data_IF_233663330253
#
_entry.id   IF_233663330253
#
_cell.length_a   1.000
_cell.length_b   1.000
_cell.length_c   1.000
_cell.angle_alpha   90.00
_cell.angle_beta   90.00
_cell.angle_gamma   90.00
#
_symmetry.space_group_name_H-M   'P 1'
#
loop_
_entity.id
_entity.type
_entity.pdbx_description
1 polymer ?
#
# COMPACT_ATOMS: atom_id res chain seq x y z
N UNK A 1 -12.79 76.31 64.05
CA UNK A 1 -14.03 75.61 63.21
C UNK A 1 -15.09 75.57 64.51
N UNK A 2 -16.01 76.21 64.15
CA UNK A 2 -17.49 75.69 65.40
C UNK A 2 -18.17 74.45 65.11
N UNK A 3 -18.93 74.09 65.79
CA UNK A 3 -19.54 72.89 65.81
C UNK A 3 -20.44 72.95 65.13
N UNK A 4 -20.89 73.77 65.10
CA UNK A 4 -22.03 73.64 64.22
C UNK A 4 -21.69 73.88 62.17
N UNK A 5 -20.55 74.48 62.16
CA UNK A 5 -19.51 74.43 60.84
C UNK A 5 -19.76 72.77 61.25
N UNK A 6 -19.08 72.35 61.44
CA UNK A 6 -19.08 70.55 61.70
C UNK A 6 -19.83 69.61 61.31
N UNK A 7 -21.01 70.04 61.86
CA UNK A 7 -22.25 69.97 61.73
C UNK A 7 -22.67 69.50 60.38
N UNK A 8 -22.79 71.09 59.84
CA UNK A 8 -23.03 71.56 58.69
C UNK A 8 -21.87 70.46 57.36
N UNK A 9 -20.94 70.11 57.76
CA UNK A 9 -20.03 69.42 56.64
C UNK A 9 -20.48 68.50 56.71
N UNK A 10 -21.00 67.55 58.07
CA UNK A 10 -20.87 66.36 57.75
C UNK A 10 -22.46 66.07 57.07
N UNK A 11 -23.44 67.11 57.68
CA UNK A 11 -24.51 66.89 56.67
C UNK A 11 -24.26 66.71 54.79
N UNK A 12 -23.30 67.48 54.35
CA UNK A 12 -23.02 67.47 53.17
C UNK A 12 -22.19 66.12 52.73
N UNK A 13 -21.79 65.56 53.18
CA UNK A 13 -21.00 64.45 52.88
C UNK A 13 -21.63 63.18 53.08
N UNK A 14 -22.80 63.27 53.88
CA UNK A 14 -24.34 62.11 53.71
C UNK A 14 -24.35 62.02 52.31
N UNK A 15 -24.54 63.46 51.54
CA UNK A 15 -25.75 63.56 50.09
C UNK A 15 -24.18 63.23 48.98
N UNK A 16 -22.96 62.17 49.69
CA UNK A 16 -22.31 61.80 48.71
C UNK A 16 -22.76 60.25 48.24
N UNK A 17 -22.84 59.87 47.26
CA UNK A 17 -23.30 58.57 46.88
C UNK A 17 -21.99 57.83 46.56
N UNK A 18 -21.53 56.61 46.68
CA UNK A 18 -20.26 55.93 46.33
C UNK A 18 -20.62 55.72 44.71
N UNK A 19 -19.82 56.28 44.15
CA UNK A 19 -19.30 55.94 42.32
C UNK A 19 -20.21 54.68 42.41
N UNK A 20 -21.01 54.60 40.98
CA UNK A 20 -21.35 53.02 40.50
C UNK A 20 -20.80 52.12 40.40
N UNK A 21 -19.09 53.00 39.70
CA UNK A 21 -17.96 51.78 39.80
C UNK A 21 -17.57 51.29 41.29
N UNK A 22 -17.83 51.86 42.09
CA UNK A 22 -16.85 51.61 43.31
C UNK A 22 -18.23 50.35 44.04
N UNK A 23 -19.30 50.43 43.80
CA UNK A 23 -20.80 49.77 44.11
C UNK A 23 -20.63 48.34 43.52
N UNK A 24 -20.15 48.56 42.05
CA UNK A 24 -19.99 47.20 41.42
C UNK A 24 -19.08 46.31 41.55
N UNK A 25 -18.02 47.05 42.12
CA UNK A 25 -16.23 46.78 42.25
C UNK A 25 -16.53 45.67 43.84
N UNK A 26 -17.47 46.46 44.48
CA UNK A 26 -17.34 45.83 46.14
C UNK A 26 -18.49 44.17 45.60
N UNK A 27 -19.43 44.72 44.91
CA UNK A 27 -20.29 43.62 44.82
C UNK A 27 -19.49 42.40 44.14
N UNK A 28 -18.58 42.84 43.54
CA UNK A 28 -18.02 41.60 42.87
C UNK A 28 -16.98 40.85 43.68
N UNK A 29 -16.18 41.66 44.80
CA UNK A 29 -15.61 40.84 45.84
C UNK A 29 -16.47 40.51 46.71
N UNK A 30 -17.51 40.92 47.43
CA UNK A 30 -18.14 40.33 48.26
C UNK A 30 -18.75 39.34 47.79
N UNK A 31 -19.82 39.12 46.80
CA UNK A 31 -20.11 38.21 46.18
C UNK A 31 -19.32 37.03 45.38
N UNK A 32 -18.55 37.28 45.27
CA UNK A 32 -17.65 36.41 44.32
C UNK A 32 -17.79 37.08 43.13
N UNK A 33 -16.89 37.06 42.38
CA UNK A 33 -16.81 37.00 40.97
C UNK A 33 -17.74 35.35 40.65
N UNK A 34 -18.99 35.31 40.38
CA UNK A 34 -19.14 34.34 39.46
C UNK A 34 -18.75 34.80 37.99
N UNK A 35 -17.19 34.48 37.98
CA UNK A 35 -16.27 34.20 36.95
C UNK A 35 -17.12 33.70 36.16
N UNK A 36 -17.59 34.53 34.94
CA UNK A 36 -18.53 33.75 33.91
C UNK A 36 -17.71 32.37 33.36
N UNK A 37 -17.92 31.34 34.20
CA UNK A 37 -17.69 30.12 33.45
C UNK A 37 -17.93 30.02 32.10
N UNK A 38 -17.08 30.53 31.31
CA UNK A 38 -16.42 30.06 29.64
C UNK A 38 -16.43 28.81 30.38
N UNK A 39 -17.20 28.19 31.02
CA UNK A 39 -17.53 26.94 30.04
C UNK A 39 -17.62 26.62 28.80
N UNK A 40 -16.66 26.29 28.15
CA UNK A 40 -16.43 26.50 26.86
C UNK A 40 -17.60 25.19 26.93
N UNK A 41 -18.72 25.35 26.87
CA UNK A 41 -20.01 24.37 26.91
C UNK A 41 -19.69 24.37 25.23
N UNK A 42 -18.99 23.51 24.73
CA UNK A 42 -18.58 22.73 23.47
C UNK A 42 -18.64 21.63 23.64
N UNK A 43 -18.54 20.99 24.43
CA UNK A 43 -18.72 19.52 25.13
C UNK A 43 -19.54 18.88 26.08
N UNK A 44 -21.26 19.76 26.10
CA UNK A 44 -21.99 19.19 27.50
C UNK A 44 -22.97 18.51 26.37
N UNK A 45 -22.77 18.22 25.29
CA UNK A 45 -24.07 17.34 24.57
C UNK A 45 -23.83 16.23 24.51
N UNK A 46 -24.30 14.89 24.72
CA UNK A 46 -23.56 13.39 25.20
C UNK A 46 -23.67 13.17 23.51
N UNK A 47 -24.26 13.61 22.66
CA UNK A 47 -24.37 13.42 21.48
C UNK A 47 -23.31 13.91 20.61
N UNK A 48 -22.50 15.12 20.89
CA UNK A 48 -21.53 15.54 20.09
C UNK A 48 -20.31 14.75 20.95
N UNK A 49 -20.19 14.33 22.32
CA UNK A 49 -19.45 13.03 22.57
C UNK A 49 -19.24 11.87 21.40
N UNK A 50 -20.32 11.23 21.54
CA UNK A 50 -20.26 9.91 21.05
C UNK A 50 -20.36 10.08 19.26
N UNK A 51 -20.64 11.30 18.34
CA UNK A 51 -20.23 11.64 17.53
C UNK A 51 -18.82 11.51 17.21
N UNK A 52 -17.96 12.72 17.94
CA UNK A 52 -16.43 12.96 18.16
C UNK A 52 -15.83 11.12 18.44
N UNK A 53 -16.33 10.39 19.06
CA UNK A 53 -15.85 9.01 19.99
C UNK A 53 -16.14 8.54 18.40
N UNK A 54 -17.08 8.63 17.68
CA UNK A 54 -17.35 7.61 15.95
C UNK A 54 -16.01 8.26 15.19
N UNK A 55 -16.25 9.50 15.26
CA UNK A 55 -15.30 9.70 14.31
C UNK A 55 -13.76 10.07 14.52
N UNK A 56 -13.11 9.61 16.04
CA UNK A 56 -12.23 9.22 16.45
C UNK A 56 -11.82 8.18 15.90
N UNK A 57 -12.55 7.22 16.34
CA UNK A 57 -12.14 5.76 15.82
C UNK A 57 -12.73 5.56 14.51
N UNK A 58 -13.33 6.53 13.58
CA UNK A 58 -13.07 5.95 11.83
C UNK A 58 -11.98 6.77 11.69
N UNK A 59 -11.07 7.95 12.22
CA UNK A 59 -9.60 8.36 12.05
C UNK A 59 -8.49 7.96 12.23
N UNK A 60 -8.68 6.76 13.23
CA UNK A 60 -8.00 6.05 13.96
C UNK A 60 -8.05 4.92 13.15
N UNK A 61 -9.15 4.13 12.20
CA UNK A 61 -9.25 3.09 11.45
C UNK A 61 -8.66 3.39 9.90
N UNK A 62 -9.21 5.01 9.64
CA UNK A 62 -8.40 5.36 8.29
C UNK A 62 -6.92 5.42 8.49
N UNK A 63 -6.03 5.90 9.93
CA UNK A 63 -5.33 6.74 9.92
C UNK A 63 -4.23 5.30 10.09
N UNK A 64 -4.35 4.08 10.97
CA UNK A 64 -3.96 3.14 10.44
C UNK A 64 -3.87 2.36 9.41
N UNK A 65 -5.17 2.35 8.65
CA UNK A 65 -5.03 2.07 6.89
C UNK A 65 -3.69 2.77 6.27
N UNK A 66 -3.80 4.07 6.16
CA UNK A 66 -2.99 4.78 5.60
C UNK A 66 -1.36 4.30 6.15
N UNK A 67 -1.04 4.29 6.92
CA UNK A 67 0.56 3.92 7.88
C UNK A 67 0.81 2.08 7.26
N UNK A 68 -0.43 1.48 7.14
CA UNK A 68 0.04 0.20 6.61
C UNK A 68 0.37 0.16 5.27
N UNK A 69 0.56 0.48 4.46
CA UNK A 69 1.27 0.69 2.61
C UNK A 69 2.38 1.11 3.03
N UNK A 70 3.00 1.48 4.02
CA UNK A 70 4.31 1.48 3.86
C UNK A 70 4.96 -0.13 4.84
N UNK A 71 4.35 -0.75 5.54
CA UNK A 71 4.46 -1.64 6.12
C UNK A 71 5.43 -2.67 5.35
N UNK A 72 6.42 -3.09 5.44
CA UNK A 72 7.14 -4.26 5.53
C UNK A 72 6.62 -5.81 5.70
N UNK A 73 6.86 -6.46 5.07
CA UNK A 73 6.50 -8.25 5.39
C UNK A 73 6.99 -8.56 6.95
N UNK A 74 6.74 -9.37 7.69
CA UNK A 74 6.92 -9.46 9.37
C UNK A 74 6.78 -8.47 9.99
N UNK A 75 6.28 -7.12 9.45
CA UNK A 75 5.74 -6.06 10.07
C UNK A 75 4.19 -6.04 10.87
N UNK A 76 4.08 -5.43 12.06
CA UNK A 76 3.02 -5.22 12.74
C UNK A 76 1.68 -5.22 11.79
N UNK A 77 1.46 -3.90 10.83
CA UNK A 77 0.54 -3.69 10.19
C UNK A 77 0.41 -4.07 8.91
N UNK A 78 1.43 -5.63 8.53
CA UNK A 78 1.31 -6.11 7.28
C UNK A 78 0.44 -6.90 6.66
N UNK A 79 -0.50 -7.38 8.07
CA UNK A 79 -1.47 -8.24 7.67
C UNK A 79 -3.09 -6.93 7.30
N UNK A 80 -2.62 -5.69 7.45
CA UNK A 80 -3.71 -4.88 7.15
C UNK A 80 -3.36 -4.54 5.62
N UNK A 81 -2.42 -4.64 5.23
CA UNK A 81 -1.89 -4.17 3.94
C UNK A 81 -1.96 -4.92 3.05
N UNK A 82 -2.16 -6.40 3.79
CA UNK A 82 -2.34 -7.65 2.94
C UNK A 82 -3.97 -7.43 2.12
N UNK A 83 -4.87 -7.16 3.30
CA UNK A 83 -6.49 -7.04 3.39
C UNK A 83 -6.35 -5.99 2.21
N UNK A 84 -6.07 -5.09 2.45
CA UNK A 84 -6.33 -3.57 1.17
C UNK A 84 -5.79 -4.51 -0.04
N UNK A 85 -4.55 -4.96 -0.08
CA UNK A 85 -4.26 -4.71 -1.60
C UNK A 85 -5.46 -6.19 -2.42
N UNK A 86 -5.93 -7.41 -1.30
CA UNK A 86 -6.83 -8.16 -1.91
C UNK A 86 -7.99 -7.85 -2.24
N UNK A 87 -8.46 -7.02 -1.53
CA UNK A 87 -9.27 -6.14 -1.92
C UNK A 87 -9.38 -5.01 -3.00
N UNK A 88 -8.47 -4.82 -3.24
CA UNK A 88 -8.25 -4.07 -4.48
C UNK A 88 -8.33 -5.10 -5.71
N UNK A 89 -8.08 -6.37 -5.73
CA UNK A 89 -7.43 -7.38 -6.71
C UNK A 89 -8.77 -7.97 -6.97
N UNK A 90 -9.93 -7.59 -6.01
CA UNK A 90 -11.32 -8.21 -6.55
C UNK A 90 -12.03 -7.04 -7.42
N UNK A 91 -11.62 -5.82 -7.68
CA UNK A 91 -11.64 -5.00 -8.56
C UNK A 91 -11.46 -4.92 -9.94
N UNK A 92 -10.27 -5.63 -10.16
CA UNK A 92 -9.54 -5.67 -11.09
C UNK A 92 -9.47 -6.94 -11.80
N UNK A 93 -9.90 -6.58 -13.57
CA UNK A 93 -10.55 -6.96 -14.57
C UNK A 93 -9.66 -8.32 -15.18
N UNK A 94 -10.66 -9.12 -15.51
CA UNK A 94 -9.53 -10.31 -15.40
C UNK A 94 -8.59 -10.37 -16.61
N UNK A 95 -8.72 -9.58 -17.82
CA UNK A 95 -7.86 -9.04 -18.78
C UNK A 95 -6.56 -8.46 -17.89
N UNK A 96 -6.69 -7.76 -16.69
CA UNK A 96 -5.79 -6.45 -16.37
C UNK A 96 -4.81 -7.64 -15.03
N UNK A 97 -5.69 -8.46 -14.63
CA UNK A 97 -5.38 -9.44 -13.27
C UNK A 97 -3.71 -9.90 -13.89
N UNK A 98 -3.25 -10.39 -14.42
CA UNK A 98 -1.67 -11.03 -14.81
C UNK A 98 -0.73 -9.46 -14.82
N UNK A 99 -1.15 -8.50 -15.23
CA UNK A 99 -0.63 -7.23 -14.89
C UNK A 99 -0.56 -6.84 -13.15
N UNK A 100 -1.52 -7.06 -13.30
CA UNK A 100 -1.55 -6.43 -11.44
C UNK A 100 -1.03 -7.53 -10.59
N UNK A 101 -0.85 -8.60 -10.66
CA UNK A 101 0.23 -10.13 -10.36
C UNK A 101 1.22 -9.42 -10.39
N UNK A 102 1.77 -9.36 -11.42
CA UNK A 102 3.20 -8.89 -11.63
C UNK A 102 3.62 -7.50 -10.92
N UNK A 103 2.65 -6.38 -11.01
CA UNK A 103 3.12 -5.43 -10.21
C UNK A 103 3.01 -5.84 -8.96
N UNK A 104 2.33 -6.48 -8.15
CA UNK A 104 2.24 -7.17 -6.96
C UNK A 104 3.58 -7.97 -6.89
N UNK A 105 4.31 -8.55 -7.53
CA UNK A 105 5.69 -9.32 -7.74
C UNK A 105 6.03 -8.51 -7.17
N UNK A 106 6.29 -7.16 -8.59
CA UNK A 106 7.67 -6.38 -8.51
C UNK A 106 7.76 -5.90 -7.37
N UNK A 107 6.25 -5.29 -6.28
CA UNK A 107 6.45 -4.64 -5.01
C UNK A 107 7.15 -5.33 -3.99
N UNK A 108 6.34 -6.75 -3.88
CA UNK A 108 7.32 -7.92 -3.33
C UNK A 108 9.26 -8.00 -3.01
N UNK A 109 8.85 -7.57 -4.34
CA UNK A 109 10.61 -8.07 -4.87
C UNK A 109 11.47 -6.38 -3.81
N UNK A 110 11.01 -5.03 -4.24
CA UNK A 110 10.83 -4.18 -3.91
C UNK A 110 11.34 -4.01 -2.48
N UNK A 111 9.88 -4.45 -1.52
CA UNK A 111 10.07 -5.07 -0.20
C UNK A 111 10.88 -5.64 0.25
N UNK A 112 11.56 -6.41 -0.11
CA UNK A 112 12.54 -7.35 0.04
C UNK A 112 13.80 -6.59 -0.20
N UNK A 113 13.82 -6.17 -1.16
CA UNK A 113 15.46 -5.10 -1.30
C UNK A 113 15.30 -4.12 0.15
N UNK A 114 14.69 -3.38 0.19
CA UNK A 114 14.50 -2.60 1.30
C UNK A 114 14.95 -3.55 2.87
N UNK A 115 13.87 -4.61 2.99
CA UNK A 115 14.07 -5.40 4.19
C UNK A 115 15.98 -5.57 4.38
N UNK A 116 16.78 -5.79 2.97
CA UNK A 116 17.85 -6.40 3.09
C UNK A 116 18.93 -5.01 3.02
N UNK A 117 18.47 -3.90 2.43
CA UNK A 117 19.16 -2.62 3.04
C UNK A 117 19.12 -2.37 4.19
N UNK A 118 18.07 -2.42 4.58
CA UNK A 118 18.02 -1.86 6.09
C UNK A 118 18.41 -2.88 7.01
N UNK A 119 19.15 -4.17 6.99
CA UNK A 119 19.44 -5.44 7.86
C UNK A 119 18.53 -5.87 8.48
N UNK A 120 16.94 -6.02 8.39
CA UNK A 120 15.69 -6.61 9.04
C UNK A 120 15.48 -7.83 8.61
N UNK A 121 17.11 -8.59 9.29
CA UNK A 121 17.09 -9.96 9.55
C UNK A 121 15.75 -10.83 9.18
N UNK A 122 15.18 -10.64 10.49
CA UNK A 122 14.28 -11.33 10.73
C UNK A 122 12.65 -11.13 9.81
N UNK A 123 12.86 -10.11 8.99
CA UNK A 123 11.96 -9.64 7.84
C UNK A 123 11.89 -10.43 6.89
N UNK A 124 13.67 -10.86 6.34
CA UNK A 124 14.24 -11.71 5.43
C UNK A 124 12.87 -12.94 4.68
N UNK A 125 12.94 -13.87 5.75
CA UNK A 125 12.10 -15.16 5.45
C UNK A 125 10.61 -14.74 4.99
N UNK A 126 9.82 -13.99 5.68
CA UNK A 126 8.54 -13.86 5.41
C UNK A 126 8.70 -12.77 4.36
N UNK A 127 9.38 -12.22 3.67
CA UNK A 127 9.08 -11.01 2.57
C UNK A 127 9.69 -12.03 1.49
N UNK A 128 10.60 -12.99 1.67
CA UNK A 128 10.94 -14.30 0.46
C UNK A 128 9.84 -15.04 0.18
N UNK A 129 9.05 -15.53 1.55
CA UNK A 129 7.86 -16.57 1.58
C UNK A 129 6.50 -15.72 0.20
N UNK A 130 6.36 -14.72 0.65
CA UNK A 130 5.25 -13.47 0.50
C UNK A 130 5.71 -13.17 -1.34
N UNK A 131 6.87 -13.11 -1.69
CA UNK A 131 7.85 -12.38 -2.74
C UNK A 131 7.57 -14.07 -3.83
N UNK A 132 7.27 -15.35 -3.35
CA UNK A 132 7.44 -16.52 -3.66
C UNK A 132 5.68 -16.69 -4.12
N UNK A 133 4.85 -16.20 -3.07
CA UNK A 133 3.80 -16.42 -3.25
C UNK A 133 3.40 -15.42 -4.74
N UNK A 134 3.45 -14.17 -4.77
CA UNK A 134 3.33 -13.33 -5.91
C UNK A 134 3.66 -13.78 -7.04
N UNK A 135 5.20 -14.40 -7.32
CA UNK A 135 5.13 -15.44 -8.05
C UNK A 135 4.66 -16.41 -8.51
N UNK A 136 4.47 -17.45 -8.08
CA UNK A 136 3.03 -17.87 -7.96
C UNK A 136 1.65 -17.87 -8.68
N UNK A 137 1.10 -16.68 -8.22
CA UNK A 137 0.01 -15.96 -8.35
C UNK A 137 0.09 -15.49 -10.17
N UNK A 138 1.50 -14.86 -10.31
CA UNK A 138 1.71 -14.43 -11.76
C UNK A 138 1.61 -15.88 -13.04
N UNK A 139 2.55 -16.69 -12.26
CA UNK A 139 2.58 -18.05 -13.35
C UNK A 139 0.92 -18.48 -13.32
N UNK A 140 -0.20 -18.17 -13.10
CA UNK A 140 -1.41 -18.57 -11.99
C UNK A 140 -2.25 -17.68 -13.09
N UNK A 141 -1.84 -16.72 -13.02
CA UNK A 141 -3.14 -15.48 -13.87
C UNK A 141 -2.39 -15.11 -15.22
N UNK A 142 -1.46 -15.17 -15.43
CA UNK A 142 -0.74 -15.29 -16.96
C UNK A 142 -1.37 -17.04 -17.61
N UNK A 143 -1.62 -17.75 -17.14
CA UNK A 143 -1.83 -19.28 -17.99
C UNK A 143 -3.06 -19.34 -18.19
N UNK A 144 -3.88 -18.34 -17.69
CA UNK A 144 -4.99 -17.85 -18.18
C UNK A 144 -5.05 -16.58 -19.17
N UNK A 145 -4.27 -16.10 -19.06
CA UNK A 145 -4.02 -15.22 -20.46
C UNK A 145 -4.41 -15.94 -21.85
N UNK A 146 -5.55 -15.66 -22.72
CA UNK A 146 -5.45 -16.21 -24.20
C UNK A 146 -4.57 -15.19 -24.91
N UNK A 147 -3.77 -15.81 -25.12
CA UNK A 147 -2.29 -15.36 -25.60
C UNK A 147 -2.62 -14.74 -27.21
N UNK A 148 -3.58 -14.95 -27.78
CA UNK A 148 -4.14 -14.72 -29.25
C UNK A 148 -5.52 -13.31 -29.02
N UNK A 149 -5.97 -13.43 -28.07
CA UNK A 149 -7.09 -12.20 -27.46
C UNK A 149 -5.98 -11.26 -26.86
N UNK A 150 -4.97 -11.30 -27.36
CA UNK A 150 -3.85 -10.07 -25.70
C UNK A 150 -2.84 -9.70 -27.13
N UNK A 151 -2.83 -8.79 -27.16
CA UNK A 151 -1.33 -8.07 -27.87
C UNK A 151 -0.35 -8.45 -27.80
N UNK A 152 0.43 -8.95 -29.14
CA UNK A 152 1.68 -9.53 -28.87
C UNK A 152 2.62 -8.75 -28.21
N UNK A 153 2.67 -6.79 -28.39
CA UNK A 153 2.94 -6.22 -27.56
C UNK A 153 2.67 -6.24 -25.86
N UNK A 154 1.67 -6.67 -25.51
CA UNK A 154 1.47 -6.87 -24.16
C UNK A 154 2.08 -7.98 -23.77
N UNK A 155 1.82 -9.24 -24.60
CA UNK A 155 2.40 -10.04 -24.33
C UNK A 155 4.21 -10.34 -23.79
N UNK A 156 4.70 -9.54 -24.80
CA UNK A 156 5.95 -8.95 -24.66
C UNK A 156 6.16 -8.16 -23.08
N UNK A 157 5.28 -7.33 -23.35
CA UNK A 157 5.67 -6.60 -21.61
C UNK A 157 5.94 -7.13 -20.84
N UNK A 158 4.87 -8.62 -20.55
CA UNK A 158 4.48 -9.02 -19.62
C UNK A 158 6.17 -10.24 -19.29
N UNK A 159 6.82 -11.07 -20.52
CA UNK A 159 7.95 -11.27 -20.24
C UNK A 159 9.20 -10.19 -20.05
N UNK A 160 8.91 -9.13 -20.48
CA UNK A 160 10.32 -8.23 -20.62
C UNK A 160 9.86 -7.52 -19.13
N UNK A 161 8.73 -7.61 -18.26
CA UNK A 161 9.24 -7.16 -16.94
C UNK A 161 8.95 -8.12 -15.52
N UNK A 162 8.51 -9.30 -16.16
CA UNK A 162 9.08 -10.93 -15.41
C UNK A 162 10.85 -10.64 -15.61
N UNK A 163 11.00 -10.74 -16.51
CA UNK A 163 12.90 -10.34 -16.72
C UNK A 163 13.55 -9.37 -15.71
N UNK A 164 12.90 -8.62 -15.86
CA UNK A 164 13.44 -7.37 -14.89
C UNK A 164 13.21 -7.56 -13.65
N UNK A 165 11.95 -8.31 -13.18
CA UNK A 165 12.03 -8.82 -11.52
C UNK A 165 12.93 -9.99 -11.58
N UNK A 166 13.44 -10.72 -12.26
CA UNK A 166 14.68 -11.69 -12.29
C UNK A 166 15.74 -11.14 -11.78
N UNK A 167 16.01 -9.96 -13.14
CA UNK A 167 17.58 -9.65 -12.56
C UNK A 167 17.23 -8.21 -11.60
N UNK A 168 16.38 -7.80 -11.05
CA UNK A 168 16.56 -7.32 -9.85
C UNK A 168 16.43 -8.62 -8.45
N UNK A 169 15.76 -9.45 -8.64
CA UNK A 169 15.95 -10.45 -7.70
C UNK A 169 17.50 -11.15 -7.66
N UNK A 170 18.44 -11.55 -8.39
CA UNK A 170 19.80 -11.10 -8.34
C UNK A 170 20.54 -9.97 -8.18
N UNK A 171 20.39 -8.89 -8.29
CA UNK A 171 20.39 -7.80 -7.75
C UNK A 171 20.35 -7.78 -6.22
N UNK A 172 19.33 -8.18 -5.53
CA UNK A 172 18.97 -8.21 -4.10
C UNK A 172 19.90 -9.29 -3.76
N UNK A 173 20.38 -10.70 -4.17
CA UNK A 173 20.93 -11.53 -3.76
C UNK A 173 22.46 -10.93 -3.93
N UNK A 174 23.17 -9.95 -4.07
CA UNK A 174 24.24 -9.18 -4.55
C UNK A 174 24.49 -8.30 -3.49
N UNK A 175 23.14 -8.04 -2.23
CA UNK A 175 23.16 -6.68 -1.89
C UNK A 175 24.20 -7.23 -0.34
N UNK A 176 24.48 -8.51 -0.10
CA UNK A 176 25.72 -9.02 0.67
C UNK A 176 24.99 -9.20 2.29
N UNK A 177 23.89 -9.25 2.63
CA UNK A 177 23.22 -8.99 3.79
C UNK A 177 23.57 -10.26 4.60
N UNK A 178 23.12 -10.52 5.25
CA UNK A 178 22.75 -11.90 6.60
C UNK A 178 21.53 -12.68 6.24
N UNK A 179 21.51 -13.01 4.74
CA UNK A 179 20.61 -13.98 4.31
C UNK A 179 21.02 -15.18 4.48
N UNK A 180 20.45 -15.84 4.91
CA UNK A 180 20.93 -17.80 5.28
C UNK A 180 20.82 -18.36 4.05
N UNK A 181 22.07 -19.06 3.76
CA UNK A 181 22.27 -20.12 2.55
C UNK A 181 20.64 -20.62 2.34
N UNK A 182 19.95 -20.99 3.03
CA UNK A 182 18.45 -21.29 2.43
C UNK A 182 17.98 -20.49 1.82
N UNK A 183 17.43 -18.81 2.66
CA UNK A 183 16.58 -18.27 2.53
C UNK A 183 17.40 -17.55 0.73
N UNK A 184 18.81 -17.76 0.95
CA UNK A 184 19.44 -17.56 -0.88
C UNK A 184 18.88 -18.10 -2.10
N UNK A 185 19.18 -19.47 -1.59
CA UNK A 185 18.74 -20.93 -2.59
C UNK A 185 16.70 -20.54 -2.90
N UNK A 186 16.39 -20.23 -2.09
CA UNK A 186 14.64 -19.72 -2.06
C UNK A 186 14.15 -19.00 -3.12
N UNK A 187 15.03 -17.62 -2.94
CA UNK A 187 14.61 -16.34 -3.21
C UNK A 187 15.28 -16.89 -5.00
N UNK A 188 16.70 -17.48 -5.56
CA UNK A 188 17.03 -18.37 -6.32
C UNK A 188 16.34 -19.15 -7.45
N UNK A 189 15.42 -19.90 -6.69
CA UNK A 189 14.87 -21.10 -7.37
C UNK A 189 13.22 -20.19 -7.16
N UNK A 190 12.92 -19.42 -6.85
CA UNK A 190 11.76 -18.59 -7.05
C UNK A 190 11.89 -17.75 -8.42
N UNK A 191 13.03 -16.59 -8.56
CA UNK A 191 13.14 -16.28 -9.86
C UNK A 191 13.28 -17.01 -10.36
N UNK A 192 14.07 -17.83 -10.90
CA UNK A 192 14.41 -18.38 -11.91
C UNK A 192 13.22 -19.32 -12.35
N UNK A 193 12.23 -20.13 -11.46
CA UNK A 193 10.88 -20.47 -11.63
C UNK A 193 9.94 -19.59 -12.07
N UNK A 194 10.05 -18.16 -11.28
CA UNK A 194 9.12 -17.44 -12.45
C UNK A 194 9.23 -17.09 -13.96
N UNK A 195 10.75 -16.87 -14.08
CA UNK A 195 11.06 -16.70 -15.66
C UNK A 195 10.87 -17.77 -16.41
N UNK A 196 10.92 -19.14 -16.07
CA UNK A 196 10.95 -20.28 -16.26
C UNK A 196 9.16 -20.72 -16.87
N UNK A 197 8.45 -21.31 -15.97
CA UNK A 197 7.06 -21.27 -15.89
C UNK A 197 6.10 -19.82 -16.36
N UNK A 198 7.05 -18.97 -16.59
CA UNK A 198 6.12 -17.89 -17.27
C UNK A 198 6.28 -18.12 -18.98
N UNK A 199 7.67 -18.51 -19.67
CA UNK A 199 8.10 -18.44 -20.84
C UNK A 199 7.33 -19.91 -21.53
N UNK A 200 7.07 -21.16 -20.63
CA UNK A 200 6.41 -22.44 -20.87
C UNK A 200 5.05 -22.20 -21.24
N UNK A 201 4.53 -21.63 -19.94
CA UNK A 201 2.96 -21.18 -19.81
C UNK A 201 2.41 -20.23 -21.27
N UNK A 202 3.19 -19.29 -21.55
CA UNK A 202 3.05 -19.01 -22.67
C UNK A 202 3.01 -19.87 -24.30
N UNK A 203 4.32 -20.28 -24.21
CA UNK A 203 4.45 -20.87 -25.32
C UNK A 203 3.61 -22.10 -25.10
N UNK A 204 3.13 -22.44 -24.26
CA UNK A 204 2.35 -23.83 -24.13
C UNK A 204 0.61 -23.22 -25.57
N UNK A 205 0.53 -22.21 -24.48
CA UNK A 205 -1.02 -21.45 -24.78
C UNK A 205 -0.63 -20.89 -26.45
N UNK A 206 -0.15 -20.39 -27.05
CA UNK A 206 0.70 -20.07 -28.20
C UNK A 206 0.65 -20.82 -29.16
N UNK A 207 1.35 -21.95 -28.89
CA UNK A 207 1.43 -23.60 -30.10
C UNK A 207 0.50 -23.98 -29.92
N UNK A 208 -0.35 -24.30 -28.86
CA UNK A 208 -1.93 -25.06 -28.67
C UNK A 208 -2.72 -24.23 -29.76
N UNK A 209 -2.70 -22.75 -29.79
CA UNK A 209 -3.79 -21.81 -30.61
C UNK A 209 -3.25 -22.30 -32.25
N UNK A 210 -2.00 -21.98 -32.30
CA UNK A 210 -1.52 -22.20 -33.85
C UNK A 210 -1.51 -23.17 -34.20
N UNK A 211 -2.02 -24.38 -33.81
CA UNK A 211 -2.28 -25.64 -34.32
C UNK A 211 -3.19 -26.05 -34.34
N UNK A 212 -4.50 -25.26 -33.97
CA UNK A 212 -5.85 -25.19 -34.14
C UNK A 212 -6.35 -24.13 -35.32
N UNK A 213 -5.37 -23.24 -35.55
CA UNK A 213 -5.56 -22.21 -36.77
C UNK A 213 -5.16 -22.64 -38.32
N UNK A 214 -5.97 -22.19 -39.38
CA UNK A 214 -5.11 -22.56 -40.87
C UNK A 214 -4.44 -21.46 -40.68
N UNK A 215 -2.81 -22.02 -41.23
CA UNK A 215 -1.65 -21.44 -40.92
C UNK A 215 -1.12 -21.18 -42.52
N UNK A 216 -0.34 -20.25 -42.80
CA UNK A 216 0.35 -19.86 -44.03
C UNK A 216 1.37 -20.35 -43.99
N UNK A 217 2.00 -21.05 -44.61
CA UNK A 217 3.49 -21.96 -45.03
C UNK A 217 4.60 -21.23 -44.07
N UNK A 218 4.61 -19.89 -44.03
CA UNK A 218 5.56 -19.14 -43.33
C UNK A 218 5.38 -19.62 -41.77
N UNK A 219 4.05 -19.39 -41.35
CA UNK A 219 3.77 -19.63 -40.20
C UNK A 219 3.99 -21.19 -39.57
N UNK A 220 3.53 -22.20 -40.55
CA UNK A 220 3.72 -23.70 -40.32
C UNK A 220 5.38 -23.91 -39.71
N UNK A 221 6.39 -23.46 -40.76
CA UNK A 221 7.48 -23.67 -40.46
C UNK A 221 7.99 -22.76 -39.00
N UNK A 222 7.71 -21.96 -38.73
CA UNK A 222 7.86 -20.75 -37.13
C UNK A 222 6.93 -22.07 -36.54
N UNK A 223 5.58 -22.87 -36.75
CA UNK A 223 5.58 -23.73 -35.39
C UNK A 223 6.23 -24.61 -35.20
N UNK A 224 6.97 -25.19 -36.47
CA UNK A 224 7.68 -26.37 -36.58
C UNK A 224 9.37 -26.30 -35.77
N UNK A 225 9.64 -24.59 -35.81
CA UNK A 225 11.08 -24.55 -35.30
C UNK A 225 10.50 -23.86 -33.70
N UNK A 226 9.26 -23.57 -33.44
CA UNK A 226 8.94 -22.95 -32.12
C UNK A 226 8.95 -24.50 -31.47
N UNK A 227 8.59 -25.68 -31.84
CA UNK A 227 8.38 -26.70 -31.44
C UNK A 227 9.59 -27.74 -31.15
N UNK A 228 10.57 -27.21 -32.04
CA UNK A 228 12.03 -28.44 -31.85
C UNK A 228 12.81 -27.07 -30.47
N UNK A 229 12.50 -26.07 -30.66
CA UNK A 229 13.17 -25.24 -29.36
C UNK A 229 12.55 -25.47 -28.00
N UNK A 230 11.31 -25.77 -28.24
CA UNK A 230 10.62 -26.01 -26.89
C UNK A 230 10.99 -27.66 -26.09
N UNK A 231 11.19 -28.61 -27.04
CA UNK A 231 12.22 -29.59 -26.84
C UNK A 231 13.49 -29.54 -26.65
N UNK A 232 13.83 -29.02 -26.89
CA UNK A 232 15.67 -28.16 -26.67
C UNK A 232 15.57 -27.48 -25.31
N UNK A 233 14.19 -27.47 -25.11
CA UNK A 233 14.14 -26.59 -23.74
C UNK A 233 14.56 -24.89 -23.53
N UNK A 234 14.61 -24.17 -24.74
CA UNK A 234 14.74 -23.37 -25.33
C UNK A 234 14.00 -21.79 -25.81
N UNK A 235 13.27 -21.96 -24.40
CA UNK A 235 11.80 -21.22 -24.37
C UNK A 235 12.27 -20.03 -24.60
N UNK A 236 12.95 -18.97 -24.45
CA UNK A 236 13.28 -17.57 -24.99
C UNK A 236 13.24 -17.73 -26.39
N UNK A 237 14.54 -18.76 -26.81
CA UNK A 237 14.55 -17.93 -28.41
C UNK A 237 13.44 -18.81 -29.38
N UNK A 238 12.35 -19.41 -28.14
CA UNK A 238 11.41 -19.97 -29.50
C UNK A 238 10.16 -18.97 -29.11
N UNK A 239 10.18 -17.64 -27.68
CA UNK A 239 9.30 -16.97 -27.95
C UNK A 239 9.82 -15.56 -29.02
N UNK A 240 11.06 -15.39 -29.11
CA UNK A 240 11.96 -14.39 -30.18
C UNK A 240 11.60 -14.70 -31.19
N UNK A 241 11.44 -16.04 -31.67
CA UNK A 241 10.61 -15.99 -33.47
C UNK A 241 9.58 -15.92 -33.99
N UNK A 242 8.64 -16.03 -32.85
CA UNK A 242 7.15 -15.53 -32.96
C UNK A 242 7.08 -13.85 -32.97
N UNK A 243 7.83 -13.39 -31.91
CA UNK A 243 7.73 -11.92 -32.21
C UNK A 243 8.64 -10.95 -33.18
N UNK A 244 9.35 -11.86 -33.78
CA UNK A 244 10.48 -11.33 -35.09
C UNK A 244 9.68 -11.30 -36.29
N UNK A 245 8.71 -12.41 -36.70
CA UNK A 245 8.06 -13.02 -37.41
C UNK A 245 6.29 -12.53 -38.00
N UNK A 246 5.84 -11.91 -37.04
CA UNK A 246 4.70 -11.10 -37.07
C UNK A 246 4.77 -10.14 -37.77
#
# INVERSE_FOLDING_TARGET
MTEKELIGKLRELRQIRPSKDWVVLTKSQILGEEEPAVEVRFFHFPVLRMAYAGLAVVFVLFGTFAFSQNSLPGGLLYPIKKISEKAQAVFVSETEKPQASLELANKRLEELTKIAESNQVQNLAPAINEFQASVSEVARNLSRIDATSSDPVVVKGFVDQAKKIGEKAQEVKSLGVVIEEEELEELEEASSKLELELLVSLLENMISDLENRTLTEKQEEILSQMKELVEEEKYSEALDLLFINQ
#
